data_IF_176630328366
#
_entry.id   IF_176630328366
#
_cell.length_a   1.000
_cell.length_b   1.000
_cell.length_c   1.000
_cell.angle_alpha   90.00
_cell.angle_beta   90.00
_cell.angle_gamma   90.00
#
_symmetry.space_group_name_H-M   'P 1'
#
loop_
_entity.id
_entity.type
_entity.pdbx_description
1 polymer ?
#
# COMPACT_ATOMS: atom_id res chain seq x y z
N UNK A 1 -1.41 5.28 5.63
CA UNK A 1 -0.56 5.43 6.46
C UNK A 1 1.39 5.56 5.65
N UNK A 2 1.78 6.57 5.85
CA UNK A 2 3.10 6.72 5.22
C UNK A 2 4.06 6.29 5.80
N UNK A 3 4.95 5.39 5.32
CA UNK A 3 5.82 4.26 6.41
C UNK A 3 7.36 4.81 5.67
N UNK A 4 8.22 5.04 6.22
CA UNK A 4 9.47 4.87 6.39
C UNK A 4 9.75 3.24 6.94
N UNK A 5 10.84 3.09 6.91
CA UNK A 5 11.00 1.54 7.54
C UNK A 5 11.02 1.06 8.43
N UNK A 6 11.43 1.91 9.51
CA UNK A 6 10.62 2.50 11.75
C UNK A 6 9.17 2.40 12.03
N UNK A 7 8.60 3.37 10.22
CA UNK A 7 7.00 2.82 10.73
C UNK A 7 6.70 1.87 9.97
N UNK A 8 6.95 0.96 9.76
CA UNK A 8 6.25 -0.61 8.93
C UNK A 8 6.46 -1.25 9.97
N UNK A 9 6.84 -1.29 11.64
CA UNK A 9 6.40 -1.93 12.83
C UNK A 9 5.26 -1.26 13.46
N UNK A 10 4.51 0.38 13.43
CA UNK A 10 3.73 0.68 13.75
C UNK A 10 2.34 -0.06 13.35
N UNK A 11 2.18 0.07 12.02
CA UNK A 11 0.78 -0.19 11.58
C UNK A 11 0.92 -2.32 11.36
N UNK A 12 2.32 -2.59 11.65
CA UNK A 12 1.94 -4.34 11.31
C UNK A 12 1.56 -4.47 12.98
N UNK A 13 2.04 -4.13 13.71
CA UNK A 13 1.65 -4.32 15.09
C UNK A 13 -0.08 -3.90 15.07
N UNK A 14 -0.71 -2.81 14.67
CA UNK A 14 -2.37 -2.81 14.54
C UNK A 14 -2.61 -3.82 13.80
N UNK A 15 -2.13 -4.60 12.57
CA UNK A 15 -2.77 -6.01 11.95
C UNK A 15 -2.48 -6.59 12.66
N UNK A 16 -1.59 -6.71 13.22
CA UNK A 16 -1.39 -7.99 14.08
C UNK A 16 -2.26 -8.72 15.56
N UNK A 17 -3.31 -7.71 15.77
CA UNK A 17 -3.78 -7.33 16.96
C UNK A 17 -5.36 -7.74 16.31
N UNK A 18 -5.33 -7.68 15.04
CA UNK A 18 -7.10 -8.38 14.08
C UNK A 18 -6.78 -9.77 14.34
N UNK A 19 -8.15 -10.37 14.57
CA UNK A 19 -8.25 -11.38 14.07
C UNK A 19 -7.82 -12.16 12.61
N UNK A 20 -7.51 -13.20 12.61
CA UNK A 20 -6.70 -13.87 11.57
C UNK A 20 -8.80 -14.60 10.45
N UNK A 21 -8.75 -14.20 9.27
CA UNK A 21 -7.53 -14.44 8.01
C UNK A 21 -7.07 -12.97 7.78
N UNK A 22 -5.41 -13.06 8.11
CA UNK A 22 -4.77 -11.46 7.38
C UNK A 22 -3.50 -11.96 6.36
N UNK A 23 -4.04 -10.57 4.96
CA UNK A 23 -3.53 -10.89 4.21
C UNK A 23 -2.76 -9.65 3.81
N UNK A 24 -1.31 -9.81 3.27
CA UNK A 24 -0.58 -9.25 2.85
C UNK A 24 -0.86 -8.52 1.34
N UNK A 25 -1.20 -7.92 0.56
CA UNK A 25 -0.75 -7.37 -0.53
C UNK A 25 0.55 -7.04 -0.65
N UNK A 26 1.37 -7.60 -1.87
CA UNK A 26 2.77 -7.22 -1.92
C UNK A 26 2.75 -6.82 -3.29
N UNK A 27 2.91 -5.32 -3.52
CA UNK A 27 2.68 -4.48 -4.77
C UNK A 27 4.28 -4.40 -5.39
N UNK A 28 5.31 -4.96 -4.50
CA UNK A 28 7.04 -4.90 -5.12
C UNK A 28 7.10 -5.71 -6.58
N UNK A 29 7.36 -5.27 -7.75
CA UNK A 29 7.70 -5.65 -8.61
C UNK A 29 9.36 -6.69 -8.93
N UNK A 30 9.59 -7.66 -8.96
CA UNK A 30 10.68 -8.56 -9.11
C UNK A 30 11.71 -7.99 -10.05
N UNK A 31 12.41 -7.11 -10.24
CA UNK A 31 13.47 -6.63 -11.75
C UNK A 31 14.76 -7.66 -11.26
N UNK A 32 15.47 -7.89 -10.25
CA UNK A 32 16.45 -8.90 -10.34
C UNK A 32 16.73 -10.28 -9.44
N UNK A 33 17.36 -10.44 -9.38
CA UNK A 33 17.94 -11.83 -8.56
C UNK A 33 17.59 -11.53 -6.79
N UNK A 34 18.36 -10.47 -6.95
CA UNK A 34 18.45 -9.48 -5.71
C UNK A 34 17.41 -9.41 -4.63
N UNK A 35 16.44 -8.37 -5.85
CA UNK A 35 15.01 -7.76 -5.39
C UNK A 35 14.41 -9.16 -4.80
N UNK A 36 14.59 -10.32 -5.76
CA UNK A 36 13.81 -11.41 -5.72
C UNK A 36 14.17 -12.57 -4.23
N UNK A 37 15.26 -12.52 -3.90
CA UNK A 37 16.26 -12.47 -2.62
C UNK A 37 15.82 -11.89 -1.45
N UNK A 38 15.28 -10.94 -1.76
CA UNK A 38 14.91 -9.78 -0.54
C UNK A 38 13.10 -10.17 0.07
N UNK A 39 12.64 -10.18 -1.30
CA UNK A 39 11.39 -10.98 -1.23
C UNK A 39 10.48 -11.83 -0.42
N UNK A 40 11.70 -13.06 -0.91
CA UNK A 40 11.64 -14.21 -0.30
C UNK A 40 11.78 -14.56 1.51
N UNK A 41 12.92 -13.11 1.73
CA UNK A 41 13.16 -13.27 2.99
C UNK A 41 11.70 -12.40 3.55
N UNK A 42 11.35 -11.49 3.15
CA UNK A 42 10.08 -10.75 3.82
C UNK A 42 9.11 -11.72 3.93
N UNK A 43 8.76 -12.39 2.58
CA UNK A 43 7.98 -13.55 3.00
C UNK A 43 7.69 -14.17 3.83
N UNK A 44 8.81 -14.94 4.33
CA UNK A 44 9.32 -16.11 5.33
C UNK A 44 9.11 -15.51 6.30
N UNK A 45 9.20 -13.95 6.78
CA UNK A 45 8.41 -13.38 8.13
C UNK A 45 7.74 -12.94 8.01
N UNK A 46 6.88 -13.12 6.90
CA UNK A 46 5.55 -12.44 6.94
C UNK A 46 4.18 -13.78 7.24
N UNK A 47 5.23 -14.86 7.20
CA UNK A 47 4.16 -16.39 7.07
C UNK A 47 4.30 -16.63 8.77
N UNK A 48 5.62 -15.84 9.25
CA UNK A 48 5.90 -16.39 10.67
C UNK A 48 5.32 -15.70 11.49
N UNK A 49 4.48 -14.67 11.14
CA UNK A 49 3.68 -13.91 11.49
C UNK A 49 1.96 -14.16 11.28
N UNK A 50 1.83 -14.97 10.40
CA UNK A 50 0.32 -15.38 10.07
C UNK A 50 -0.20 -14.93 9.22
N UNK A 51 0.50 -14.08 7.80
CA UNK A 51 0.18 -13.13 6.70
C UNK A 51 -0.25 -14.31 5.91
N UNK A 52 -1.30 -14.30 5.17
CA UNK A 52 -1.26 -15.04 3.49
C UNK A 52 -0.81 -13.94 2.86
N UNK A 53 0.22 -14.37 1.74
CA UNK A 53 0.38 -13.37 0.91
C UNK A 53 -0.17 -13.42 -0.38
N UNK A 54 -0.50 -12.12 -0.84
CA UNK A 54 -1.17 -11.86 -2.27
C UNK A 54 -0.01 -11.38 -3.02
N UNK A 55 0.55 -11.79 -4.41
CA UNK A 55 1.56 -10.71 -5.04
C UNK A 55 0.39 -10.14 -6.05
N UNK A 56 0.50 -8.99 -5.77
CA UNK A 56 -0.68 -7.64 -6.62
C UNK A 56 0.15 -6.29 -7.38
N UNK A 57 1.22 -6.46 -8.20
CA UNK A 57 2.31 -5.23 -8.84
C UNK A 57 0.99 -4.57 -8.95
N UNK A 58 0.15 -5.37 -10.23
CA UNK A 58 -1.01 -4.66 -10.81
C UNK A 58 -2.18 -5.53 -10.48
N UNK A 59 -3.00 -4.55 -11.30
CA UNK A 59 -4.74 -4.79 -11.48
C UNK A 59 -5.16 -5.14 -9.91
N UNK A 60 -5.18 -4.68 -9.18
CA UNK A 60 -5.63 -4.32 -7.54
C UNK A 60 -7.19 -4.83 -7.48
N UNK A 61 -7.59 -4.37 -8.73
CA UNK A 61 -9.21 -4.89 -9.21
C UNK A 61 -9.42 -5.78 -9.31
N UNK A 62 -8.74 -6.82 -9.50
CA UNK A 62 -8.63 -8.64 -9.90
C UNK A 62 -8.59 -9.11 -8.53
N UNK A 63 -7.75 -9.13 -7.70
CA UNK A 63 -7.58 -9.10 -6.36
C UNK A 63 -8.77 -10.05 -5.60
N UNK A 64 -8.99 -11.19 -5.55
CA UNK A 64 -10.08 -12.31 -4.94
C UNK A 64 -9.75 -12.37 -3.10
N UNK A 65 -10.08 -12.03 -2.34
CA UNK A 65 -10.17 -12.70 -0.69
C UNK A 65 -10.80 -13.88 -1.02
N UNK A 66 -9.95 -15.20 -0.08
CA UNK A 66 -10.52 -16.46 0.15
C UNK A 66 -11.77 -16.15 1.15
N UNK A 67 -11.84 -15.53 1.83
CA UNK A 67 -12.49 -15.33 2.51
C UNK A 67 -12.52 -13.99 3.73
N UNK A 68 -13.34 -13.10 4.59
CA UNK A 68 -13.06 -11.94 5.01
C UNK A 68 -12.19 -11.68 6.24
N UNK A 69 -11.23 -10.62 6.20
CA UNK A 69 -10.45 -10.58 7.01
C UNK A 69 -9.64 -9.32 7.26
N UNK A 70 -8.35 -9.33 7.84
CA UNK A 70 -7.66 -7.71 7.48
C UNK A 70 -6.62 -7.88 6.63
N UNK A 71 -6.72 -7.19 5.28
CA UNK A 71 -5.44 -6.67 4.25
C UNK A 71 -5.02 -5.73 4.79
N UNK A 72 -3.35 -5.80 4.67
CA UNK A 72 -2.38 -4.80 4.55
C UNK A 72 -1.86 -4.58 3.30
N UNK A 73 -2.40 -3.07 2.56
CA UNK A 73 -1.17 -2.91 1.03
C UNK A 73 -0.50 -2.29 1.36
N UNK A 74 0.91 -3.20 1.23
CA UNK A 74 2.22 -2.25 0.65
C UNK A 74 2.87 -2.35 -0.07
N UNK A 75 3.12 -1.61 -1.16
CA UNK A 75 2.66 -0.29 -1.09
C UNK A 75 1.99 0.87 -2.09
N UNK A 76 1.62 1.50 -1.70
CA UNK A 76 0.63 2.29 -3.19
C UNK A 76 1.71 3.34 -4.09
N UNK A 77 3.02 3.73 -3.04
CA UNK A 77 4.00 4.43 -4.30
C UNK A 77 4.42 2.94 -4.88
N UNK A 78 4.82 2.01 -4.98
CA UNK A 78 5.03 0.87 -5.85
C UNK A 78 3.71 0.79 -6.86
N UNK A 79 2.81 0.26 -6.42
CA UNK A 79 1.60 -0.10 -7.06
C UNK A 79 1.15 1.22 -7.92
N UNK A 80 1.17 2.67 -7.76
CA UNK A 80 1.03 3.86 -8.70
C UNK A 80 2.48 3.62 -9.75
N UNK A 81 3.23 3.47 -9.27
CA UNK A 81 4.81 3.18 -10.44
C UNK A 81 4.39 2.13 -11.53
N UNK A 82 3.94 1.16 -10.90
CA UNK A 82 3.83 0.07 -11.92
C UNK A 82 2.33 0.37 -12.42
N UNK A 83 1.44 0.33 -12.06
CA UNK A 83 0.33 0.72 -13.14
C UNK A 83 0.60 2.41 -14.30
N UNK A 84 1.07 3.10 -13.94
CA UNK A 84 1.75 3.95 -15.03
C UNK A 84 2.72 4.03 -15.46
N UNK A 85 4.03 3.16 -15.51
CA UNK A 85 4.70 2.69 -16.19
C UNK A 85 5.42 1.37 -16.60
N UNK A 86 4.26 0.23 -16.36
CA UNK A 86 4.42 -0.98 -16.99
C UNK A 86 3.37 -0.83 -17.94
N UNK A 87 4.18 -2.25 -18.79
CA UNK A 87 3.60 -1.74 -20.45
C UNK A 87 1.74 -2.70 -20.25
N UNK A 88 1.91 -3.13 -19.40
CA UNK A 88 0.41 -4.24 -18.94
C UNK A 88 -0.34 -3.37 -17.83
N UNK A 89 -0.04 -2.26 -17.05
CA UNK A 89 -0.40 -1.36 -16.35
C UNK A 89 -1.50 -0.23 -17.41
N UNK A 90 -2.38 0.64 -16.46
CA UNK A 90 -3.52 1.33 -16.67
C UNK A 90 -2.83 2.99 -17.06
N UNK A 91 -1.75 2.96 -17.12
CA UNK A 91 -1.16 3.99 -18.00
C UNK A 91 -1.77 5.80 -16.93
N UNK A 92 -1.83 6.66 -17.78
CA UNK A 92 -2.57 7.79 -17.52
C UNK A 92 -3.90 7.48 -16.70
N UNK A 93 -4.97 6.51 -16.64
CA UNK A 93 -5.60 5.84 -15.89
C UNK A 93 -5.36 4.90 -14.56
N UNK A 94 -4.33 5.33 -14.66
CA UNK A 94 -3.55 4.09 -13.26
C UNK A 94 -4.11 5.14 -11.65
N UNK A 95 -4.54 5.78 -11.27
CA UNK A 95 -5.18 6.48 -9.86
C UNK A 95 -6.66 6.15 -9.74
N UNK A 96 -7.28 6.25 -11.14
CA UNK A 96 -8.72 5.81 -11.06
C UNK A 96 -8.74 3.99 -11.64
N UNK A 97 -8.33 3.20 -11.73
CA UNK A 97 -8.03 1.75 -11.57
C UNK A 97 -7.39 1.23 -9.76
N UNK A 98 -6.06 2.17 -9.51
CA UNK A 98 -6.12 1.59 -8.08
C UNK A 98 -7.20 1.98 -7.08
N UNK A 99 -8.08 2.85 -7.34
CA UNK A 99 -9.13 3.48 -6.75
C UNK A 99 -10.20 2.71 -6.82
N UNK A 100 -10.63 2.47 -8.20
CA UNK A 100 -11.28 1.05 -8.26
C UNK A 100 -10.77 -0.41 -7.61
N UNK A 101 -9.60 -0.34 -7.46
CA UNK A 101 -9.01 -1.51 -7.22
C UNK A 101 -9.45 -1.82 -5.17
N UNK A 102 -9.06 -0.33 -4.66
CA UNK A 102 -9.50 -0.21 -3.25
C UNK A 102 -10.60 -0.39 -3.01
N UNK A 103 -11.54 0.10 -3.40
CA UNK A 103 -12.89 -0.31 -3.48
C UNK A 103 -13.39 -1.61 -3.23
N UNK A 104 -13.08 -2.21 -4.54
CA UNK A 104 -13.20 -3.81 -4.57
C UNK A 104 -12.69 -4.22 -3.59
N UNK A 105 -10.94 -4.44 -3.16
CA UNK A 105 -10.52 -4.81 -1.98
C UNK A 105 -11.61 -4.64 -0.42
N UNK A 106 -11.67 -2.94 -0.26
CA UNK A 106 -12.53 -2.57 0.57
C UNK A 106 -13.91 -3.58 1.24
N UNK A 107 -14.41 -3.46 0.03
CA UNK A 107 -15.74 -4.65 0.12
C UNK A 107 -15.75 -5.82 0.53
N UNK A 108 -14.56 -6.14 0.17
CA UNK A 108 -14.43 -7.81 0.29
C UNK A 108 -13.19 -7.99 2.14
N UNK A 109 -13.02 -7.03 2.87
CA UNK A 109 -12.26 -7.29 3.85
C UNK A 109 -13.21 -6.59 4.90
N UNK A 110 -12.97 -6.99 6.29
CA UNK A 110 -12.86 -6.69 7.81
C UNK A 110 -12.46 -4.97 7.90
N UNK A 111 -11.31 -5.50 7.65
CA UNK A 111 -10.56 -4.09 7.73
C UNK A 111 -9.59 -4.22 6.53
N UNK A 112 -9.07 -2.64 6.10
CA UNK A 112 -7.94 -2.47 4.53
C UNK A 112 -7.16 -1.21 5.17
N UNK A 113 -5.62 -1.84 5.57
CA UNK A 113 -4.76 -0.97 6.17
C UNK A 113 -4.12 -0.42 4.78
N UNK A 114 -4.04 0.93 4.34
CA UNK A 114 -3.30 0.78 3.05
C UNK A 114 -1.68 1.44 3.55
N UNK A 115 -0.63 1.70 3.30
CA UNK A 115 0.51 1.59 3.21
C UNK A 115 0.66 2.63 1.79
N UNK A 116 1.30 4.29 2.50
CA UNK A 116 1.51 4.97 1.08
C UNK A 116 3.10 5.59 1.60
N UNK A 117 4.01 6.15 0.38
CA UNK A 117 4.81 7.16 0.56
C UNK A 117 4.63 8.34 0.73
N UNK A 118 5.24 8.79 1.89
CA UNK A 118 5.08 10.46 1.99
C UNK A 118 6.75 11.11 1.17
N UNK A 119 5.93 11.67 -0.10
CA UNK A 119 7.42 11.92 -1.15
C UNK A 119 6.95 13.09 -1.40
N UNK A 120 6.21 13.80 -1.10
CA UNK A 120 5.93 15.66 -1.17
C UNK A 120 6.62 16.75 -0.44
N UNK A 121 7.38 16.15 0.25
CA UNK A 121 7.99 16.96 1.52
C UNK A 121 9.45 17.56 0.73
N UNK A 122 9.52 16.85 -0.52
CA UNK A 122 11.52 17.29 -0.85
C UNK A 122 11.43 18.51 -1.23
N UNK A 123 10.76 19.47 -1.84
CA UNK A 123 10.42 20.64 -2.19
C UNK A 123 11.37 21.05 -3.35
N UNK A 124 11.29 20.29 -4.70
CA UNK A 124 12.39 20.12 -5.12
C UNK A 124 10.96 20.49 -6.63
N UNK A 125 11.28 20.76 -7.69
CA UNK A 125 10.49 21.51 -9.03
C UNK A 125 11.04 20.00 -9.66
N UNK A 126 10.08 18.62 -9.82
CA UNK A 126 10.33 17.46 -10.78
C UNK A 126 9.38 18.25 -11.99
N UNK A 127 10.34 17.62 -12.97
CA UNK A 127 9.60 17.66 -14.50
C UNK A 127 9.35 15.98 -15.17
N UNK A 128 8.59 16.12 -16.02
CA UNK A 128 8.33 15.02 -16.62
C UNK A 128 7.58 13.79 -15.70
N UNK A 129 8.40 12.54 -16.08
CA UNK A 129 7.73 11.66 -15.30
C UNK A 129 7.58 11.65 -14.07
N UNK A 130 8.04 11.94 -13.29
CA UNK A 130 8.57 12.21 -11.88
C UNK A 130 7.18 13.03 -11.62
N UNK A 131 6.92 14.32 -12.12
CA UNK A 131 5.70 15.13 -12.03
C UNK A 131 4.44 14.52 -12.27
N UNK A 132 3.99 13.13 -13.30
CA UNK A 132 3.30 12.35 -13.04
C UNK A 132 2.97 11.22 -12.32
N UNK A 133 4.01 10.71 -11.85
CA UNK A 133 4.07 9.84 -10.59
C UNK A 133 3.10 10.42 -9.40
N UNK A 134 3.96 11.58 -8.92
CA UNK A 134 3.27 12.39 -7.90
C UNK A 134 2.11 12.83 -8.00
N UNK A 135 1.20 13.35 -9.24
CA UNK A 135 0.22 13.59 -9.38
C UNK A 135 -0.69 12.54 -9.43
N UNK A 136 -0.13 11.14 -9.89
CA UNK A 136 -1.41 9.81 -9.42
C UNK A 136 -1.41 9.89 -7.82
N UNK A 137 -0.36 9.70 -7.56
CA UNK A 137 -0.15 9.14 -6.02
C UNK A 137 -0.99 9.94 -5.36
N UNK A 138 -0.74 11.20 -5.62
CA UNK A 138 -1.58 12.74 -4.60
C UNK A 138 -2.88 12.17 -4.81
N UNK A 139 -3.23 11.90 -6.01
CA UNK A 139 -4.87 12.01 -6.52
C UNK A 139 -5.32 10.64 -5.46
N UNK A 140 -4.21 9.55 -5.46
CA UNK A 140 -5.11 8.27 -4.52
C UNK A 140 -4.93 9.23 -3.05
N UNK A 141 -3.96 8.96 -3.01
CA UNK A 141 -3.91 10.12 -1.19
C UNK A 141 -4.74 10.61 -0.83
N UNK A 142 -5.31 11.68 -1.57
CA UNK A 142 -6.26 12.18 -0.86
C UNK A 142 -7.46 11.92 -1.09
N UNK A 143 -7.84 11.00 -2.15
CA UNK A 143 -9.47 10.04 -2.64
C UNK A 143 -9.27 9.66 -1.18
N UNK A 144 -8.45 8.23 -0.74
CA UNK A 144 -8.03 7.46 0.80
C UNK A 144 -8.36 8.10 1.69
N UNK A 145 -7.99 9.53 1.71
CA UNK A 145 -7.63 9.92 3.32
C UNK A 145 -9.19 10.72 3.33
N UNK A 146 -9.70 11.32 2.42
CA UNK A 146 -11.44 11.56 2.64
C UNK A 146 -12.11 10.59 2.96
N UNK A 147 -11.81 9.54 2.49
CA UNK A 147 -12.66 7.94 2.82
C UNK A 147 -12.26 7.35 3.96
N UNK A 148 -11.09 7.27 4.80
CA UNK A 148 -10.51 6.77 5.84
C UNK A 148 -11.14 6.82 7.09
N UNK A 149 -11.21 5.72 8.04
CA UNK A 149 -12.07 5.74 9.22
C UNK A 149 -10.54 6.58 10.13
N UNK A 150 -8.95 6.24 9.64
CA UNK A 150 -8.13 7.21 10.05
C UNK A 150 -6.84 7.07 9.07
N UNK A 151 -6.46 8.44 9.48
CA UNK A 151 -5.28 8.59 9.13
C UNK A 151 -4.05 9.13 9.69
N UNK A 152 -2.48 8.24 9.74
CA UNK A 152 -1.37 8.16 10.63
C UNK A 152 -0.60 8.31 9.63
N UNK A 153 0.11 9.39 9.60
CA UNK A 153 1.41 9.42 9.70
C UNK A 153 2.57 9.22 10.50
N UNK A 154 3.61 8.40 9.99
CA UNK A 154 4.68 7.88 10.98
C UNK A 154 5.77 8.43 10.92
N UNK A 155 6.47 9.19 11.71
CA UNK A 155 7.98 9.87 11.70
C UNK A 155 8.65 9.35 12.66
N UNK A 156 9.53 8.95 12.59
CA UNK A 156 10.77 8.53 13.31
C UNK A 156 10.06 7.45 14.03
N UNK A 157 9.11 6.71 13.84
CA UNK A 157 8.31 5.77 14.29
C UNK A 157 7.29 5.71 15.12
N UNK A 158 7.43 7.30 15.25
CA UNK A 158 6.14 7.72 16.28
C UNK A 158 4.94 7.85 15.69
N UNK A 159 3.39 7.42 15.68
CA UNK A 159 2.46 7.66 14.61
C UNK A 159 2.09 9.31 14.93
N UNK A 160 1.72 10.01 14.33
CA UNK A 160 0.60 11.47 13.80
C UNK A 160 -0.87 10.68 13.83
N UNK A 161 -1.91 11.14 14.13
CA UNK A 161 -2.74 11.31 13.83
C UNK A 161 -3.28 12.18 13.11
N UNK A 162 -3.77 12.42 12.10
CA UNK A 162 -4.08 13.17 11.12
C UNK A 162 -6.00 13.54 11.17
N UNK A 163 -6.41 11.94 11.44
CA UNK A 163 -8.11 11.75 11.08
C UNK A 163 -7.95 10.55 12.26
N UNK A 164 -9.21 10.34 12.87
CA UNK A 164 -9.35 9.28 14.14
C UNK A 164 -8.20 9.43 14.86
N UNK A 165 -8.38 8.40 15.93
CA UNK A 165 -8.03 8.46 17.19
C UNK A 165 -7.07 6.58 17.18
N UNK A 166 -5.61 6.76 18.43
CA UNK A 166 -5.53 5.35 18.65
C UNK A 166 -6.49 4.54 19.13
N UNK A 167 -6.89 3.50 18.57
CA UNK A 167 -8.05 2.78 19.15
C UNK A 167 -7.21 1.05 19.64
#
# INVERSE_FOLDING_TARGET
LLASSAASDVYKRQVLRSALPRYYLATMQVWDAECAARVEKHRKMRAAKQFETIECPLHLETVRLPCRGTALLEDLGNLTANELYDPAGAGDAAAEHILQGLDSLAAQCENLIVVSNEVFSGGADYAGDTDRYLLALAQVNNALAARADAVVRVVCGVPVYYKGVEK
#
